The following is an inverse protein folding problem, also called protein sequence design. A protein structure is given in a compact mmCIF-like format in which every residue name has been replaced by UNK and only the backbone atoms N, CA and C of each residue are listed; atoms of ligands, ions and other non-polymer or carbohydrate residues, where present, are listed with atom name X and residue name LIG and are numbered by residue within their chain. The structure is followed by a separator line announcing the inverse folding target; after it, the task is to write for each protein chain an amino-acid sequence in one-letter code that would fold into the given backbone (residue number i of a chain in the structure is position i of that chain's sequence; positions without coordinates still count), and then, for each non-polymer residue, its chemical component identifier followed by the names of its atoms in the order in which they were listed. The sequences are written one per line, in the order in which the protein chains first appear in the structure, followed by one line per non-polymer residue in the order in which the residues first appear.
data_IF_724706504878
#
_entry.id   IF_724706504878
#
_cell.length_a   1.000
_cell.length_b   1.000
_cell.length_c   1.000
_cell.angle_alpha   90.00
_cell.angle_beta   90.00
_cell.angle_gamma   90.00
#
_symmetry.space_group_name_H-M   'P 1'
#
loop_
_entity.id
_entity.type
_entity.pdbx_description
1 polymer ?
#
# COMPACT_ATOMS: atom_id res chain seq x y z
N UNK A 1 -1.69 -6.01 -18.22
CA UNK A 1 -0.52 -5.02 -17.00
C UNK A 1 -1.71 -4.59 -16.39
N UNK A 2 -1.36 -4.48 -14.93
CA UNK A 2 -2.21 -3.59 -14.27
C UNK A 2 -0.74 -2.72 -13.29
N UNK A 3 -1.98 -1.19 -13.61
CA UNK A 3 -0.80 -0.17 -12.18
C UNK A 3 -1.62 -0.53 -11.64
N UNK A 4 -0.96 -0.87 -9.92
CA UNK A 4 -0.49 -0.74 -8.52
C UNK A 4 0.00 0.62 -7.77
N UNK A 5 -0.71 1.55 -7.37
CA UNK A 5 -0.23 2.29 -6.34
C UNK A 5 -0.11 2.54 -4.73
N UNK A 6 0.64 2.95 -3.91
CA UNK A 6 0.83 2.35 -2.52
C UNK A 6 1.00 3.59 -1.69
N UNK A 7 0.79 3.58 -0.67
CA UNK A 7 1.94 4.27 0.23
C UNK A 7 2.00 3.59 1.16
N UNK A 8 3.68 3.94 1.90
CA UNK A 8 4.13 3.00 2.47
C UNK A 8 4.81 3.93 3.72
N UNK A 9 5.19 3.02 5.08
CA UNK A 9 5.63 3.80 6.46
C UNK A 9 5.86 2.40 6.91
N UNK A 10 6.33 2.75 8.43
CA UNK A 10 6.93 1.48 8.90
C UNK A 10 5.15 0.70 9.58
N UNK A 11 5.51 -0.26 9.78
CA UNK A 11 4.47 -1.02 9.88
C UNK A 11 3.60 -0.34 11.24
N UNK A 12 5.08 0.07 12.29
CA UNK A 12 3.96 0.79 13.80
C UNK A 12 3.25 2.14 12.89
N UNK A 13 3.25 2.52 12.20
CA UNK A 13 2.57 4.05 12.24
C UNK A 13 1.49 3.64 11.40
N UNK A 14 1.80 2.56 11.01
CA UNK A 14 0.48 2.59 9.91
C UNK A 14 -0.68 2.08 11.19
N UNK A 15 0.01 0.70 12.00
CA UNK A 15 -1.18 0.14 12.69
C UNK A 15 -1.22 0.59 14.01
N UNK A 16 -0.43 1.17 14.64
CA UNK A 16 -0.33 1.75 15.92
C UNK A 16 -0.69 3.50 16.25
N UNK A 17 0.09 4.55 14.94
CA UNK A 17 0.38 5.68 15.69
C UNK A 17 -0.83 6.42 14.58
N UNK A 18 -0.64 5.71 13.74
CA UNK A 18 -2.35 5.96 12.76
C UNK A 18 -3.09 5.25 12.50
N UNK A 19 -4.10 3.93 13.18
CA UNK A 19 -4.68 3.34 13.00
C UNK A 19 -5.51 3.23 11.89
N UNK A 20 -4.93 2.80 10.36
CA UNK A 20 -5.42 2.84 9.28
C UNK A 20 -6.75 1.53 9.11
N UNK A 21 -6.71 0.54 9.81
CA UNK A 21 -7.25 -0.44 9.71
C UNK A 21 -9.47 0.24 9.92
N UNK A 22 -9.70 1.35 10.95
CA UNK A 22 -10.88 1.75 10.69
C UNK A 22 -11.36 2.40 9.45
N UNK A 23 -10.43 3.00 8.95
CA UNK A 23 -10.51 3.75 7.58
C UNK A 23 -10.31 2.83 6.09
N UNK A 24 -9.89 1.39 6.35
CA UNK A 24 -10.14 0.47 5.60
C UNK A 24 -11.49 -0.24 6.05
N UNK A 25 -11.83 -1.00 7.05
CA UNK A 25 -13.00 -1.37 7.19
C UNK A 25 -14.05 -0.66 6.72
N UNK A 26 -14.24 0.81 7.19
CA UNK A 26 -15.42 1.57 6.40
C UNK A 26 -15.38 1.57 4.95
N UNK A 27 -14.29 1.48 4.38
CA UNK A 27 -13.89 1.37 2.82
C UNK A 27 -14.56 -0.32 2.05
N UNK A 28 -14.28 -1.44 3.06
CA UNK A 28 -14.43 -2.72 2.72
C UNK A 28 -16.17 -2.63 3.23
N UNK A 29 -16.69 -2.46 4.09
CA UNK A 29 -18.40 -1.86 4.19
C UNK A 29 -18.82 -1.16 3.11
N UNK A 30 -18.57 -0.28 3.08
CA UNK A 30 -18.94 1.18 1.59
C UNK A 30 -18.89 0.07 0.68
N UNK A 31 -17.98 -0.53 0.02
CA UNK A 31 -17.61 -1.85 -0.90
C UNK A 31 -18.41 -2.66 -1.31
N UNK A 32 -18.86 -3.31 0.23
CA UNK A 32 -20.21 -4.43 0.17
C UNK A 32 -21.22 -3.75 -0.16
N UNK A 33 -21.79 -2.40 0.15
CA UNK A 33 -22.93 -1.89 0.19
C UNK A 33 -23.16 -1.61 -1.26
N UNK A 34 -22.00 -1.26 -2.15
CA UNK A 34 -22.60 -1.06 -3.59
C UNK A 34 -21.70 -1.94 -4.43
N UNK A 35 -21.95 -3.22 -4.42
CA UNK A 35 -21.30 -4.66 -5.07
C UNK A 35 -20.17 -4.38 -5.50
N UNK A 36 -19.26 -3.40 -4.88
CA UNK A 36 -17.87 -3.08 -5.42
C UNK A 36 -16.59 -4.20 -5.01
N UNK A 37 -15.83 -4.53 -6.45
CA UNK A 37 -14.67 -5.45 -5.61
C UNK A 37 -13.97 -4.88 -4.84
N UNK A 38 -12.93 -5.29 -3.94
CA UNK A 38 -12.12 -4.68 -3.67
C UNK A 38 -11.01 -5.00 -4.46
N UNK A 39 -10.43 -3.91 -4.10
CA UNK A 39 -9.32 -3.03 -5.10
C UNK A 39 -8.32 -2.69 -3.80
N UNK A 40 -8.12 -2.69 -2.91
CA UNK A 40 -7.00 -2.20 -2.09
C UNK A 40 -6.73 -3.25 -1.15
N UNK A 41 -5.30 -3.10 -0.40
CA UNK A 41 -4.68 -4.25 0.64
C UNK A 41 -4.13 -3.65 1.03
N UNK A 42 -3.71 -4.32 2.97
CA UNK A 42 -2.96 -3.71 3.55
C UNK A 42 -2.00 -5.06 3.44
N UNK A 43 -0.42 -4.56 3.37
CA UNK A 43 0.26 -6.02 3.28
C UNK A 43 1.36 -5.43 3.98
N UNK A 44 1.88 -6.37 5.29
CA UNK A 44 3.36 -6.22 6.13
C UNK A 44 4.39 -7.17 5.01
N UNK A 45 5.15 -6.08 5.59
CA UNK A 45 6.87 -6.14 4.85
C UNK A 45 6.99 -6.82 3.15
N UNK A 46 5.66 -6.14 2.34
CA UNK A 46 5.55 -6.87 0.70
C UNK A 46 7.24 -6.69 0.62
N UNK A 47 7.25 -7.71 -0.50
CA UNK A 47 8.39 -8.31 -1.26
C UNK A 47 8.84 -7.33 -2.51
N UNK A 48 7.86 -6.60 -3.06
CA UNK A 48 8.11 -5.60 -3.92
C UNK A 48 9.18 -4.18 -3.49
N UNK A 49 9.02 -4.09 -2.05
CA UNK A 49 9.92 -3.14 -1.76
C UNK A 49 11.21 -3.55 -1.79
N UNK A 50 11.52 -4.56 -1.86
CA UNK A 50 13.29 -4.98 -1.63
C UNK A 50 13.55 -4.77 -3.18
N UNK A 51 12.80 -4.54 -4.45
CA UNK A 51 13.20 -4.33 -5.88
C UNK A 51 14.37 -3.43 -5.93
N UNK A 52 15.17 -3.15 -7.42
CA UNK A 52 15.97 -2.13 -7.31
C UNK A 52 15.46 -1.09 -7.06
N UNK A 53 14.30 -0.43 -8.04
CA UNK A 53 13.35 0.25 -8.01
C UNK A 53 12.60 1.49 -6.86
N UNK A 54 12.67 0.48 -5.53
CA UNK A 54 12.27 0.79 -4.45
C UNK A 54 13.23 0.84 -3.39
N UNK A 55 14.63 0.43 -3.81
CA UNK A 55 15.69 0.59 -2.91
C UNK A 55 16.00 2.37 -2.46
N UNK A 56 15.86 2.70 -2.66
CA UNK A 56 16.27 4.04 -2.02
C UNK A 56 15.15 4.77 -1.36
N UNK A 57 13.56 4.66 -1.56
CA UNK A 57 12.01 4.67 -0.93
C UNK A 57 12.66 4.14 0.33
N UNK A 58 12.45 2.59 0.17
CA UNK A 58 12.46 1.33 1.58
C UNK A 58 13.61 1.92 2.57
N UNK A 59 14.58 2.55 2.30
CA UNK A 59 15.69 2.85 2.61
C UNK A 59 15.50 4.07 3.59
N UNK A 60 14.99 4.71 3.53
CA UNK A 60 14.20 6.11 4.28
C UNK A 60 12.70 6.01 5.05
N UNK A 61 12.62 4.51 5.80
CA UNK A 61 10.81 3.57 6.36
C UNK A 61 11.98 2.98 7.21
N UNK A 62 11.53 3.45 8.63
CA UNK A 62 11.63 2.54 9.49
C UNK A 62 11.79 0.86 9.58
N UNK A 63 12.20 -0.24 9.41
CA UNK A 63 11.84 -1.37 9.38
C UNK A 63 10.95 -2.03 10.85
N UNK A 64 9.73 -2.87 10.94
CA UNK A 64 9.73 -3.38 9.77
C UNK A 64 8.56 -2.25 8.75
N UNK A 65 8.64 -2.60 7.66
CA UNK A 65 7.77 -1.77 6.51
C UNK A 65 6.21 -2.27 6.25
N UNK A 66 5.11 -1.23 6.21
CA UNK A 66 4.05 -1.87 5.62
C UNK A 66 3.48 -0.62 4.80
N UNK A 67 2.40 -1.43 3.46
CA UNK A 67 1.72 -0.54 2.74
C UNK A 67 0.55 -0.97 2.74
N UNK A 68 0.01 0.75 2.16
CA UNK A 68 -1.15 0.41 1.34
C UNK A 68 -1.41 0.12 -0.15
N UNK A 69 -1.72 -1.10 -0.15
CA UNK A 69 -1.68 -1.07 -2.01
C UNK A 69 -3.13 -1.16 -2.76
N UNK A 70 -3.26 -0.42 -3.66
CA UNK A 70 -4.36 -0.06 -4.70
C UNK A 70 -4.02 -0.14 -5.75
N UNK A 71 -5.55 -0.41 -6.61
CA UNK A 71 -5.40 0.05 -8.04
C UNK A 71 -5.91 1.02 -8.41
N UNK A 72 -6.80 2.22 -7.34
CA UNK A 72 -7.27 3.15 -7.51
C UNK A 72 -6.41 4.17 -6.57
N UNK A 73 -5.82 4.79 -7.95
CA UNK A 73 -4.62 6.09 -7.85
C UNK A 73 -5.40 6.97 -6.13
N UNK A 74 -6.56 7.56 -6.87
CA UNK A 74 -7.45 8.52 -5.66
C UNK A 74 -7.33 8.35 -4.24
N UNK A 75 -7.91 6.75 -4.06
CA UNK A 75 -7.80 6.43 -2.71
C UNK A 75 -6.15 6.76 -2.42
N UNK A 76 -5.51 6.13 -3.20
CA UNK A 76 -3.78 6.45 -2.35
C UNK A 76 -3.50 7.75 -2.10
N UNK A 77 -3.87 8.71 -2.90
CA UNK A 77 -3.75 10.48 -2.78
C UNK A 77 -4.46 10.60 -1.65
N UNK A 78 -5.66 10.26 -1.28
CA UNK A 78 -6.47 10.45 -0.09
C UNK A 78 -5.84 9.93 0.84
N UNK A 79 -5.32 8.81 0.87
CA UNK A 79 -3.99 8.62 1.85
C UNK A 79 -3.18 9.31 2.14
N UNK A 80 -2.32 9.71 1.19
CA UNK A 80 -1.30 10.11 1.64
C UNK A 80 -1.43 11.51 1.78
N UNK A 81 -2.77 12.45 1.26
CA UNK A 81 -2.86 13.61 2.34
C UNK A 81 -3.72 13.19 3.30
N UNK A 82 -4.41 12.61 4.10
CA UNK A 82 -4.93 11.93 5.06
C UNK A 82 -3.45 11.95 6.18
N UNK A 83 -2.63 11.11 6.01
CA UNK A 83 -1.15 10.45 6.58
C UNK A 83 -0.10 11.15 6.61
N UNK A 84 0.27 12.16 5.84
CA UNK A 84 1.14 13.18 5.56
C UNK A 84 2.64 12.08 5.63
N UNK A 85 3.10 11.41 6.45
CA UNK A 85 4.08 11.03 6.83
C UNK A 85 4.26 9.48 6.10
N UNK A 86 4.04 9.81 4.71
CA UNK A 86 4.38 7.92 4.18
C UNK A 86 5.23 8.40 3.12
N UNK A 87 5.44 7.61 2.39
CA UNK A 87 6.44 7.50 0.81
C UNK A 87 4.93 6.92 0.21
N UNK A 88 5.23 7.39 -0.82
CA UNK A 88 3.97 7.06 -2.61
C UNK A 88 4.92 6.60 -3.22
N UNK A 89 4.90 5.25 -4.06
CA UNK A 89 4.79 5.12 -5.11
C UNK A 89 3.51 4.34 -6.17
N UNK A 90 4.50 3.88 -7.17
CA UNK A 90 3.20 2.96 -8.44
C UNK A 90 4.57 2.11 -9.10
N UNK A 91 3.57 1.10 -9.08
CA UNK A 91 4.26 0.03 -10.31
C UNK A 91 3.82 -0.75 -11.22
N UNK A 92 4.26 -1.14 -12.05
CA UNK A 92 3.02 -2.24 -12.99
C UNK A 92 3.58 -3.34 -12.82
N UNK A 93 2.74 -4.68 -12.71
CA UNK A 93 2.76 -6.36 -12.06
C UNK A 93 1.49 -7.09 -13.46
N UNK A 94 2.54 -7.66 -14.64
CA UNK A 94 3.38 -8.39 -13.69
C UNK A 94 4.79 -7.19 -14.43
N UNK A 95 5.75 -8.16 -14.09
CA UNK A 95 7.08 -6.91 -14.21
C UNK A 95 8.30 -8.18 -14.73
N UNK A 96 9.51 -7.68 -14.59
CA UNK A 96 10.48 -8.29 -14.52
C UNK A 96 11.02 -8.72 -13.05
N UNK A 97 10.74 -7.66 -12.24
CA UNK A 97 11.49 -8.00 -10.79
C UNK A 97 10.40 -8.22 -10.00
N UNK A 98 8.70 -7.93 -10.36
CA UNK A 98 7.56 -8.18 -9.47
C UNK A 98 6.61 -8.78 -10.35
N UNK A 99 6.42 -10.08 -9.74
CA UNK A 99 5.76 -11.13 -10.56
C UNK A 99 4.23 -11.21 -9.70
N UNK A 100 4.67 -10.97 -8.20
CA UNK A 100 3.61 -11.06 -7.78
C UNK A 100 3.52 -9.86 -6.29
N UNK A 101 2.31 -8.96 -6.77
CA UNK A 101 2.31 -8.05 -5.81
C UNK A 101 1.68 -7.87 -4.52
N UNK A 102 1.42 -9.11 -4.18
CA UNK A 102 0.81 -9.53 -2.51
C UNK A 102 1.87 -9.98 -2.22
N UNK A 103 2.95 -10.37 -2.43
CA UNK A 103 3.82 -11.31 -1.81
C UNK A 103 4.38 -10.28 -0.68
N UNK A 104 4.43 -11.40 -0.04
CA UNK A 104 4.85 -10.69 1.63
C UNK A 104 5.82 -11.31 2.04
N UNK A 105 7.42 -11.02 2.57
CA UNK A 105 8.53 -11.74 3.76
C UNK A 105 8.12 -11.73 4.76
#
# INVERSE_FOLDING_TARGET
MTTYFFVAASEKFLTVEEPLEEILKERVRNYKENNKEKDFWLLKNPSFLQTTQFVDLTAKIPSPTAVVLSTDKKFITFLKLRLEFVAVGEFECPSAEITDPFKVE
#
